data_IF_240856774440
#
_entry.id   IF_240856774440
#
_cell.length_a   1.000
_cell.length_b   1.000
_cell.length_c   1.000
_cell.angle_alpha   90.00
_cell.angle_beta   90.00
_cell.angle_gamma   90.00
#
_symmetry.space_group_name_H-M   'P 1'
#
loop_
_entity.id
_entity.type
_entity.pdbx_description
1 polymer ?
#
# COMPACT_ATOMS: atom_id res chain seq x y z
N UNK A 1 10.40 -11.75 -22.03
CA UNK A 1 10.08 -12.35 -20.99
C UNK A 1 8.84 -12.27 -20.10
N UNK A 2 7.61 -13.49 -20.51
CA UNK A 2 6.54 -13.66 -20.03
C UNK A 2 6.90 -13.52 -18.24
N UNK A 3 6.31 -12.27 -18.00
CA UNK A 3 6.49 -12.90 -16.13
C UNK A 3 4.79 -13.55 -16.28
N UNK A 4 5.36 -14.46 -15.29
CA UNK A 4 4.30 -15.70 -14.97
C UNK A 4 3.45 -14.93 -14.01
N UNK A 5 2.40 -14.52 -14.45
CA UNK A 5 1.59 -13.86 -13.50
C UNK A 5 0.69 -15.00 -12.25
N UNK A 6 1.60 -15.50 -11.86
CA UNK A 6 1.13 -16.62 -10.44
C UNK A 6 0.20 -15.31 -9.58
N UNK A 7 -1.34 -14.89 -10.07
CA UNK A 7 -2.18 -15.11 -9.59
C UNK A 7 -1.95 -15.67 -7.76
N UNK A 8 -0.98 -15.09 -6.81
CA UNK A 8 -0.89 -15.65 -5.68
C UNK A 8 -2.53 -15.08 -5.04
N UNK A 9 -3.35 -15.30 -4.84
CA UNK A 9 -4.58 -14.93 -3.93
C UNK A 9 -3.92 -14.00 -3.30
N UNK A 10 -3.73 -12.83 -3.30
CA UNK A 10 -3.22 -11.87 -2.41
C UNK A 10 -4.16 -11.55 -1.57
N UNK A 11 -4.38 -12.27 -0.17
CA UNK A 11 -4.48 -12.03 0.55
C UNK A 11 -5.63 -10.50 1.11
N UNK A 12 -6.69 -9.85 1.09
CA UNK A 12 -7.43 -8.60 0.94
C UNK A 12 -7.18 -7.87 1.89
N UNK A 13 -6.85 -6.87 2.27
CA UNK A 13 -6.85 -6.37 2.79
C UNK A 13 -7.77 -6.11 3.66
N UNK A 14 -7.70 -6.07 4.85
CA UNK A 14 -8.93 -5.96 6.35
C UNK A 14 -9.10 -4.23 6.48
N UNK A 15 -10.29 -4.00 6.25
CA UNK A 15 -10.47 -2.78 6.48
C UNK A 15 -9.36 -1.96 7.70
N UNK A 16 -9.00 -2.75 8.61
CA UNK A 16 -8.13 -2.03 9.69
C UNK A 16 -6.90 -2.17 9.48
N UNK A 17 -6.40 -3.38 8.38
CA UNK A 17 -5.21 -3.18 8.23
C UNK A 17 -5.13 -1.73 7.29
N UNK A 18 -6.40 -1.32 6.32
CA UNK A 18 -6.53 -0.25 5.17
C UNK A 18 -6.36 1.13 5.87
N UNK A 19 -6.80 1.04 7.19
CA UNK A 19 -7.39 2.36 7.73
C UNK A 19 -5.54 2.57 8.57
N UNK A 20 -5.17 1.52 9.22
CA UNK A 20 -3.99 1.52 9.86
C UNK A 20 -2.73 1.77 8.87
N UNK A 21 -2.66 1.39 7.19
CA UNK A 21 -1.64 2.27 7.02
C UNK A 21 -1.81 3.46 6.10
N UNK A 22 -3.41 4.13 6.05
CA UNK A 22 -3.88 5.05 5.34
C UNK A 22 -3.52 6.13 6.29
N UNK A 23 -3.55 5.25 7.79
CA UNK A 23 -3.49 6.82 8.79
C UNK A 23 -2.28 7.45 8.72
N UNK A 24 -1.04 6.10 8.23
CA UNK A 24 0.37 7.14 8.09
C UNK A 24 0.80 7.38 6.69
N UNK A 25 0.50 6.85 5.59
CA UNK A 25 0.58 7.03 4.15
C UNK A 25 -0.30 7.44 3.43
N UNK A 26 -1.42 7.97 4.18
CA UNK A 26 -2.04 8.41 3.17
C UNK A 26 -1.02 10.26 2.25
N UNK A 27 -0.67 10.66 2.83
CA UNK A 27 0.36 12.20 2.21
C UNK A 27 0.73 11.74 0.92
N UNK A 28 1.67 10.56 1.28
CA UNK A 28 1.86 9.55 0.32
C UNK A 28 1.44 9.09 -0.85
N UNK A 29 0.43 8.70 -0.94
CA UNK A 29 -0.26 7.98 -2.00
C UNK A 29 -1.10 9.19 -2.27
N UNK A 30 -1.80 10.35 -1.55
CA UNK A 30 -2.42 11.73 -2.40
C UNK A 30 -0.83 12.32 -3.14
N UNK A 31 0.11 12.81 -2.91
CA UNK A 31 1.48 12.94 -3.83
C UNK A 31 2.09 11.79 -4.57
N UNK A 32 1.33 10.69 -4.72
CA UNK A 32 2.25 9.75 -5.27
C UNK A 32 3.65 9.81 -5.31
N UNK A 33 3.92 9.93 -3.92
CA UNK A 33 5.13 9.68 -3.51
C UNK A 33 5.50 8.21 -3.20
N UNK A 34 6.86 7.64 -3.59
CA UNK A 34 7.71 6.34 -3.32
C UNK A 34 8.01 6.20 -2.16
N UNK A 35 7.17 5.57 -1.01
CA UNK A 35 7.92 5.21 0.28
C UNK A 35 8.94 4.44 0.29
N UNK A 36 10.10 4.93 1.31
CA UNK A 36 10.85 4.11 1.16
C UNK A 36 10.41 2.66 2.34
N UNK A 37 11.42 1.94 2.44
CA UNK A 37 11.42 0.86 3.07
C UNK A 37 11.38 0.85 4.42
N UNK A 38 12.11 2.11 4.87
CA UNK A 38 12.02 2.68 6.63
C UNK A 38 10.60 3.34 6.48
N UNK A 39 10.35 4.20 6.10
CA UNK A 39 8.53 4.68 6.10
C UNK A 39 8.17 3.38 6.27
N UNK A 40 7.68 2.44 5.55
CA UNK A 40 6.96 1.02 5.60
C UNK A 40 7.38 0.11 6.88
N UNK A 41 8.64 0.12 7.44
CA UNK A 41 8.69 -0.22 8.75
C UNK A 41 8.46 0.75 9.59
N UNK A 42 8.32 2.08 10.14
CA UNK A 42 7.94 2.40 10.76
C UNK A 42 6.31 2.82 11.13
N UNK A 43 5.91 2.32 9.54
CA UNK A 43 4.16 2.15 9.87
C UNK A 43 3.64 0.49 10.27
N UNK A 44 4.45 -0.41 9.98
CA UNK A 44 4.72 -1.72 10.53
C UNK A 44 4.57 -1.64 12.04
N UNK A 45 5.64 -0.89 12.84
CA UNK A 45 5.77 -0.96 13.56
C UNK A 45 5.04 -0.60 15.09
N UNK A 46 4.59 1.09 14.48
CA UNK A 46 3.43 1.48 14.89
C UNK A 46 1.74 0.90 14.91
N UNK A 47 1.79 0.43 13.89
CA UNK A 47 0.34 -0.27 14.06
C UNK A 47 0.56 -1.85 13.80
N UNK A 48 1.80 -2.25 14.26
CA UNK A 48 2.41 -3.64 14.96
C UNK A 48 1.31 -4.84 14.87
N UNK A 49 0.42 -4.66 15.87
CA UNK A 49 -0.87 -5.67 16.10
C UNK A 49 -2.08 -5.72 15.19
N UNK A 50 -1.84 -4.97 14.08
CA UNK A 50 -2.87 -5.15 12.73
C UNK A 50 -2.11 -5.35 11.82
N UNK A 51 -0.75 -4.72 11.29
CA UNK A 51 0.39 -4.99 10.12
C UNK A 51 1.36 -6.09 10.45
N UNK A 52 0.92 -6.90 11.57
CA UNK A 52 2.07 -8.40 12.00
C UNK A 52 2.42 -9.33 10.59
N UNK A 53 1.12 -9.59 10.35
CA UNK A 53 0.90 -10.71 8.91
C UNK A 53 1.28 -10.03 7.96
N UNK A 54 1.48 -8.80 7.66
CA UNK A 54 1.88 -7.99 6.88
C UNK A 54 3.45 -7.71 6.52
N UNK A 55 4.30 -8.12 5.36
CA UNK A 55 5.26 -8.01 4.96
C UNK A 55 5.57 -6.04 4.50
N UNK A 56 6.75 -5.70 4.89
CA UNK A 56 7.29 -4.06 4.50
C UNK A 56 6.67 -4.25 2.91
N UNK A 57 6.83 -5.27 2.20
CA UNK A 57 6.26 -5.23 0.75
C UNK A 57 5.04 -5.34 0.32
N UNK A 58 4.89 -5.94 1.21
CA UNK A 58 2.81 -6.09 0.85
C UNK A 58 2.56 -4.19 1.30
N UNK A 59 3.03 -3.94 2.30
CA UNK A 59 2.75 -2.14 2.62
C UNK A 59 3.10 -1.35 1.18
N UNK A 60 4.15 -1.29 1.02
CA UNK A 60 5.05 -0.48 0.00
C UNK A 60 3.95 -0.68 -1.46
N UNK A 61 3.74 -2.19 -2.22
CA UNK A 61 2.94 -2.23 -2.90
C UNK A 61 1.41 -1.77 -2.92
N UNK A 62 0.79 -1.90 -1.44
CA UNK A 62 -0.54 -1.10 -1.12
C UNK A 62 -0.09 0.16 -1.66
N UNK A 63 0.29 0.82 -0.96
CA UNK A 63 0.67 2.18 -0.90
C UNK A 63 0.64 2.87 -2.61
N UNK A 64 1.57 2.06 -3.25
CA UNK A 64 2.09 2.42 -5.11
C UNK A 64 0.81 2.02 -5.90
N UNK A 65 0.40 0.91 -5.54
CA UNK A 65 -0.94 0.73 -5.59
C UNK A 65 -2.24 1.47 -5.72
N UNK A 66 -2.51 1.71 -4.63
CA UNK A 66 -3.57 3.27 -4.01
C UNK A 66 -2.91 4.25 -4.88
N UNK A 67 -1.90 4.92 -4.96
CA UNK A 67 -1.20 5.94 -5.23
C UNK A 67 -1.70 6.20 -7.36
N UNK A 68 -1.52 5.13 -8.09
CA UNK A 68 -1.65 4.73 -8.96
C UNK A 68 -3.54 4.81 -9.12
N UNK A 69 -3.86 4.10 -8.63
CA UNK A 69 -6.25 4.27 -8.81
C UNK A 69 -6.02 5.45 -8.35
N UNK A 70 -5.59 6.28 -7.15
CA UNK A 70 -5.75 7.92 -7.19
C UNK A 70 -5.65 8.92 -8.80
N UNK A 71 -4.57 8.46 -9.38
CA UNK A 71 -3.75 9.48 -9.71
C UNK A 71 -4.81 8.29 -11.46
N UNK A 72 -5.08 7.55 -11.54
CA UNK A 72 -6.09 7.34 -12.73
C UNK A 72 -7.58 7.95 -12.31
N UNK A 73 -8.08 7.62 -11.44
CA UNK A 73 -9.01 8.30 -11.10
C UNK A 73 -9.30 10.05 -11.39
N UNK A 74 -7.76 10.49 -10.74
CA UNK A 74 -7.75 11.89 -11.76
C UNK A 74 -8.06 12.26 -13.19
N UNK A 75 -7.17 11.60 -13.43
CA UNK A 75 -6.82 11.11 -15.32
C UNK A 75 -8.00 10.96 -15.96
N UNK A 76 -9.05 10.10 -15.21
CA UNK A 76 -10.26 9.76 -15.61
C UNK A 76 -11.25 10.71 -15.89
N UNK A 77 -11.02 12.10 -15.63
CA UNK A 77 -11.57 12.81 -15.33
C UNK A 77 -12.13 14.16 -16.46
N UNK A 78 -10.97 13.75 -17.61
CA UNK A 78 -10.58 14.50 -18.85
C UNK A 78 -11.37 14.11 -19.94
#
# INVERSE_FOLDING_TARGET
>A
FRVSSRRCVKRPWSEEEIQAVMKHMRPFIENSVTVTNEQCLKCKEKEQPILETRSIQNIRDFVRNRGLAFKKRSNAKH
#
